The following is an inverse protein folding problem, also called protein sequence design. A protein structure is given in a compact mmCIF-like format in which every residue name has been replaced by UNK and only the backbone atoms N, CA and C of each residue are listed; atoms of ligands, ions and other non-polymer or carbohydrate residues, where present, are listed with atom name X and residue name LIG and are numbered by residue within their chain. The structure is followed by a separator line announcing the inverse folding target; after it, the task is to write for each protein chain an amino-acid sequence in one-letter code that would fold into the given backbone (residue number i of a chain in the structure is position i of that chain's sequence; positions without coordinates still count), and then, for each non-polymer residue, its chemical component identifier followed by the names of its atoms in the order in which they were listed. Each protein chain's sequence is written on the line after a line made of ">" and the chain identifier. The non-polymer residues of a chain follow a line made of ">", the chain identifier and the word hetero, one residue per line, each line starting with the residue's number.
data_IF_832734050934
#
_entry.id   IF_832734050934
#
_cell.length_a   1.000
_cell.length_b   1.000
_cell.length_c   1.000
_cell.angle_alpha   90.00
_cell.angle_beta   90.00
_cell.angle_gamma   90.00
#
_symmetry.space_group_name_H-M   'P 1'
#
loop_
_entity.id
_entity.type
_entity.pdbx_description
1 polymer ?
#
# COMPACT_ATOMS: atom_id res chain seq x y z
N UNK A 1 18.82 -16.17 -2.05
CA UNK A 1 17.76 -15.46 -1.09
C UNK A 1 18.65 -13.93 -1.35
N UNK A 2 17.85 -13.38 -2.40
CA UNK A 2 18.52 -11.86 -2.78
C UNK A 2 18.06 -11.16 -1.42
N UNK A 3 19.11 -10.49 -0.65
CA UNK A 3 18.61 -10.18 0.49
C UNK A 3 17.27 -8.31 -0.03
N UNK A 4 16.42 -8.28 1.00
CA UNK A 4 16.21 -7.03 0.14
C UNK A 4 16.55 -6.14 0.49
N UNK A 5 16.35 -4.96 -0.26
CA UNK A 5 17.24 -3.48 -0.31
C UNK A 5 16.77 -2.91 0.69
N UNK A 6 17.45 -2.00 1.62
CA UNK A 6 17.51 -0.74 2.49
C UNK A 6 16.39 -0.25 2.15
N UNK A 7 15.36 -0.13 2.45
CA UNK A 7 14.47 0.93 2.93
C UNK A 7 14.97 2.10 3.50
N UNK A 8 14.45 3.36 2.77
CA UNK A 8 14.71 4.51 4.06
C UNK A 8 13.69 4.77 4.60
N UNK A 9 14.36 5.53 5.81
CA UNK A 9 13.33 5.78 6.44
C UNK A 9 12.42 6.93 6.07
N UNK A 10 12.57 7.63 5.60
CA UNK A 10 11.96 8.72 4.76
C UNK A 10 10.84 8.02 3.69
N UNK A 11 11.05 7.28 3.19
CA UNK A 11 10.50 6.33 2.27
C UNK A 11 9.29 5.68 2.72
N UNK A 12 9.07 5.00 4.52
CA UNK A 12 8.44 4.16 4.54
C UNK A 12 6.89 4.55 4.59
N UNK A 13 6.51 5.73 5.00
CA UNK A 13 5.68 6.55 5.09
C UNK A 13 5.10 7.07 3.47
N UNK A 14 3.89 6.39 3.22
CA UNK A 14 3.32 6.54 2.43
C UNK A 14 2.01 7.21 2.70
N UNK A 15 1.66 8.73 1.86
CA UNK A 15 0.04 9.33 1.97
C UNK A 15 -0.44 8.71 1.02
N UNK A 16 -1.95 8.41 1.42
CA UNK A 16 -3.27 8.32 0.86
C UNK A 16 -3.87 9.74 0.66
N UNK A 17 -3.77 10.29 -1.19
CA UNK A 17 -4.37 11.00 -1.81
C UNK A 17 -5.64 10.65 -1.44
N UNK A 18 -6.44 10.72 -0.85
CA UNK A 18 -8.01 10.21 -0.69
C UNK A 18 -8.70 11.78 -0.78
N UNK A 19 -8.68 12.10 -1.97
CA UNK A 19 -9.38 13.42 -2.21
C UNK A 19 -10.36 13.69 -3.12
N UNK A 20 -11.17 15.00 -3.78
CA UNK A 20 -12.26 14.07 -4.58
C UNK A 20 -11.54 15.03 -6.10
N UNK A 21 -10.32 15.82 -6.44
CA UNK A 21 -10.03 16.46 -6.80
C UNK A 21 -8.44 16.88 -7.31
N UNK A 22 -7.47 16.01 -8.40
CA UNK A 22 -6.25 17.12 -9.00
C UNK A 22 -5.61 18.05 -8.04
N UNK A 23 -6.76 18.98 -8.07
CA UNK A 23 -6.20 20.43 -7.03
C UNK A 23 -6.00 20.17 -5.99
N UNK A 24 -7.08 19.34 -5.19
CA UNK A 24 -6.97 19.38 -3.80
C UNK A 24 -6.02 18.26 -3.07
N UNK A 25 -5.50 17.28 -4.11
CA UNK A 25 -4.26 16.52 -4.09
C UNK A 25 -2.90 17.11 -4.15
N UNK A 26 -2.93 18.05 -5.03
CA UNK A 26 -1.69 19.14 -5.33
C UNK A 26 -0.92 19.92 -3.82
N UNK A 27 -2.63 20.37 -3.97
CA UNK A 27 -2.45 20.97 -2.56
C UNK A 27 -1.66 20.68 -1.53
N UNK A 28 -2.68 19.35 -0.81
CA UNK A 28 -2.03 18.63 -0.09
C UNK A 28 -0.65 18.40 0.09
N UNK A 29 0.11 17.72 -1.18
CA UNK A 29 1.44 17.43 -1.33
C UNK A 29 2.34 19.20 -1.27
N UNK A 30 1.26 19.74 -1.53
CA UNK A 30 2.32 21.07 -1.34
C UNK A 30 2.40 21.85 0.01
N UNK A 31 1.95 21.29 0.69
CA UNK A 31 1.48 21.56 2.50
C UNK A 31 2.29 20.55 2.95
N UNK A 32 2.03 19.33 2.81
CA UNK A 32 3.47 18.09 2.98
C UNK A 32 4.35 18.68 2.89
N UNK A 33 4.99 18.83 1.61
CA UNK A 33 6.60 19.41 0.97
C UNK A 33 7.30 18.03 1.08
N UNK A 34 8.70 18.46 1.96
CA UNK A 34 9.58 17.78 1.95
C UNK A 34 9.45 16.40 3.02
N UNK A 35 8.11 16.66 4.14
CA UNK A 35 7.89 15.67 5.08
C UNK A 35 7.47 14.52 4.93
N UNK A 36 7.02 14.46 3.13
CA UNK A 36 6.46 12.97 2.18
C UNK A 36 7.07 13.22 1.27
N UNK A 37 7.77 11.72 0.81
CA UNK A 37 8.18 11.47 -0.65
C UNK A 37 7.29 10.51 -1.26
N UNK A 38 6.15 9.89 -0.76
CA UNK A 38 6.06 8.81 -1.50
C UNK A 38 4.32 8.86 -1.32
N UNK A 39 3.54 9.05 -1.87
CA UNK A 39 2.16 9.25 -2.33
C UNK A 39 1.21 7.99 -2.87
N UNK A 40 0.18 7.43 -2.38
CA UNK A 40 -1.16 6.56 -3.01
C UNK A 40 -1.91 7.31 -3.94
N UNK A 41 -2.10 6.92 -5.08
CA UNK A 41 -3.56 7.37 -5.93
C UNK A 41 -4.41 6.32 -6.10
N UNK A 42 -5.18 6.28 -5.20
CA UNK A 42 -6.17 5.38 -5.20
C UNK A 42 -7.88 5.99 -6.45
N UNK A 43 -8.41 4.87 -6.24
CA UNK A 43 -9.81 4.96 -6.86
C UNK A 43 -10.65 6.43 -7.29
N UNK A 44 -10.90 7.03 -6.08
CA UNK A 44 -11.59 8.27 -5.94
C UNK A 44 -10.78 9.23 -6.90
N UNK A 45 -9.44 9.23 -7.15
CA UNK A 45 -8.73 10.34 -8.36
C UNK A 45 -8.90 9.85 -9.53
N UNK A 46 -8.17 8.22 -9.79
CA UNK A 46 -8.62 7.79 -10.77
C UNK A 46 -9.94 7.95 -11.47
N UNK A 47 -10.78 8.04 -10.69
CA UNK A 47 -12.11 8.48 -11.49
C UNK A 47 -12.26 9.69 -11.72
N UNK A 48 -11.68 10.73 -11.30
CA UNK A 48 -11.95 11.73 -11.95
C UNK A 48 -11.56 11.97 -13.21
N UNK A 49 -10.90 11.38 -14.11
CA UNK A 49 -10.24 11.24 -15.11
C UNK A 49 -8.92 11.76 -15.43
N UNK A 50 -8.65 12.61 -14.18
CA UNK A 50 -7.07 13.12 -14.47
C UNK A 50 -5.93 13.16 -13.57
N UNK A 51 -6.42 11.66 -13.26
CA UNK A 51 -5.30 10.98 -12.42
C UNK A 51 -3.57 11.04 -12.82
N UNK A 52 -3.54 10.66 -13.79
CA UNK A 52 -2.46 10.49 -14.86
C UNK A 52 -1.48 12.05 -15.40
N UNK A 53 -2.35 13.10 -14.91
CA UNK A 53 -1.47 13.83 -14.96
C UNK A 53 -0.81 14.62 -13.66
N UNK A 54 -1.86 14.32 -12.31
CA UNK A 54 -1.00 14.35 -10.99
C UNK A 54 -0.22 12.90 -10.46
N UNK A 55 0.05 11.84 -11.48
CA UNK A 55 1.07 10.59 -11.33
C UNK A 55 2.57 11.58 -12.15
N UNK A 56 2.30 11.96 -13.25
CA UNK A 56 3.10 13.18 -13.88
C UNK A 56 3.80 14.00 -13.23
N UNK A 57 2.72 15.07 -12.55
CA UNK A 57 3.16 16.12 -11.56
C UNK A 57 3.85 15.63 -10.41
N UNK A 58 3.65 14.66 -9.61
CA UNK A 58 4.36 14.05 -8.48
C UNK A 58 5.71 13.59 -8.74
N UNK A 59 6.05 12.90 -9.92
CA UNK A 59 7.48 12.45 -10.67
C UNK A 59 7.96 13.32 -10.87
N UNK A 60 7.83 14.63 -11.70
CA UNK A 60 8.41 15.76 -11.67
C UNK A 60 8.82 16.62 -10.88
N UNK A 61 8.93 16.47 -9.84
CA UNK A 61 8.87 16.84 -8.29
C UNK A 61 9.60 15.89 -7.40
N UNK A 62 10.64 14.62 -8.35
CA UNK A 62 11.36 13.22 -7.29
C UNK A 62 10.39 12.88 -6.09
N UNK A 63 9.00 12.89 -6.50
CA UNK A 63 7.59 12.24 -5.23
C UNK A 63 7.47 10.11 -6.14
N UNK A 64 7.84 9.40 -5.03
CA UNK A 64 7.56 8.69 -5.83
C UNK A 64 5.62 8.17 -5.53
N UNK A 65 5.13 7.15 -6.22
CA UNK A 65 3.76 6.86 -6.58
C UNK A 65 3.31 5.52 -6.29
N UNK A 66 2.50 5.15 -5.59
CA UNK A 66 1.56 3.83 -5.23
C UNK A 66 0.20 4.26 -6.09
N UNK A 67 -0.10 3.01 -7.17
CA UNK A 67 -1.52 3.36 -7.82
C UNK A 67 -2.27 2.12 -7.36
N UNK A 68 -2.92 2.49 -6.12
CA UNK A 68 -3.89 1.72 -5.42
C UNK A 68 -5.41 1.72 -6.27
N UNK A 69 -4.96 0.72 -7.11
CA UNK A 69 -6.33 0.30 -8.34
C UNK A 69 -7.22 -0.92 -7.70
N UNK A 70 -6.41 -2.06 -6.84
CA UNK A 70 -6.37 -3.19 -6.92
C UNK A 70 -7.37 -4.19 -8.27
N UNK A 71 -6.58 -3.84 -9.07
CA UNK A 71 -6.71 -4.72 -10.65
C UNK A 71 -7.40 -6.19 -10.86
N UNK A 72 -8.30 -6.10 -10.62
CA UNK A 72 -9.38 -7.54 -10.27
C UNK A 72 -10.27 -8.20 -11.45
N UNK A 73 -9.50 -8.74 -12.46
CA UNK A 73 -10.19 -9.12 -13.39
C UNK A 73 -10.36 -10.40 -14.35
N UNK A 74 -10.34 -10.49 -15.53
CA UNK A 74 -9.26 -12.09 -16.49
C UNK A 74 -8.34 -11.42 -16.46
N UNK A 75 -6.98 -12.51 -15.94
CA UNK A 75 -6.00 -12.26 -16.32
C UNK A 75 -5.23 -11.32 -17.15
N UNK A 76 -5.90 -11.90 -18.62
CA UNK A 76 -5.44 -11.09 -19.90
C UNK A 76 -5.73 -9.60 -19.93
N UNK A 77 -6.52 -8.84 -19.15
CA UNK A 77 -7.38 -7.50 -19.05
C UNK A 77 -6.09 -7.18 -18.14
N UNK A 78 -5.41 -7.78 -16.74
CA UNK A 78 -5.18 -6.67 -15.27
C UNK A 78 -3.76 -6.93 -16.21
N UNK A 79 -3.13 -7.84 -17.19
CA UNK A 79 -1.32 -7.72 -17.44
C UNK A 79 -1.78 -6.80 -18.46
N UNK A 80 -2.98 -6.73 -19.34
CA UNK A 80 -2.40 -5.52 -20.40
C UNK A 80 -2.61 -4.45 -19.76
N UNK A 81 -3.76 -4.22 -18.59
CA UNK A 81 -3.73 -2.81 -17.10
C UNK A 81 -2.53 -2.87 -16.44
N UNK A 82 -1.39 -3.31 -16.35
CA UNK A 82 -0.24 -3.53 -15.71
C UNK A 82 0.38 -2.96 -16.38
N UNK A 83 0.84 -3.36 -17.83
CA UNK A 83 1.68 -2.86 -19.07
C UNK A 83 1.44 -1.22 -18.96
N UNK A 84 0.27 -0.81 -19.13
CA UNK A 84 0.15 0.66 -19.41
C UNK A 84 0.87 1.39 -18.27
N UNK A 85 0.75 0.93 -16.80
CA UNK A 85 1.71 1.56 -16.12
C UNK A 85 3.09 1.67 -16.06
N UNK A 86 3.65 0.77 -16.97
CA UNK A 86 5.51 0.78 -17.48
C UNK A 86 5.87 1.83 -17.96
N UNK A 87 6.94 2.44 -17.22
CA UNK A 87 7.77 3.78 -17.68
C UNK A 87 7.03 5.10 -17.53
N UNK A 88 5.81 5.22 -16.64
CA UNK A 88 5.64 6.17 -15.77
C UNK A 88 5.90 6.55 -14.57
N UNK A 89 7.24 6.00 -14.25
CA UNK A 89 7.71 6.18 -12.94
C UNK A 89 6.98 5.51 -11.38
N UNK A 90 5.72 4.73 -11.87
CA UNK A 90 5.13 4.13 -10.78
C UNK A 90 6.24 3.22 -10.25
N UNK A 91 5.90 3.29 -8.51
CA UNK A 91 6.44 2.42 -7.57
C UNK A 91 6.05 1.56 -7.50
N UNK A 92 4.48 1.64 -6.92
CA UNK A 92 3.80 0.14 -6.70
C UNK A 92 2.98 0.23 -7.65
N UNK A 93 1.98 -0.63 -7.74
CA UNK A 93 0.84 -1.15 -8.10
C UNK A 93 0.14 -2.45 -7.81
N UNK A 94 -1.30 -2.28 -6.85
CA UNK A 94 -1.79 -3.19 -6.50
C UNK A 94 -3.11 -3.56 -7.34
N UNK A 95 -2.78 -5.49 -7.19
CA UNK A 95 -3.76 -6.10 -8.04
C UNK A 95 -4.65 -6.97 -6.84
N UNK A 96 -5.46 -7.59 -7.08
CA UNK A 96 -6.44 -8.24 -6.22
C UNK A 96 -6.50 -9.40 -6.95
N UNK A 97 -6.98 -11.24 -6.54
CA UNK A 97 -7.24 -12.02 -7.28
C UNK A 97 -6.16 -13.48 -6.95
N UNK A 98 -6.32 -14.40 -7.84
CA UNK A 98 -5.85 -15.82 -8.10
C UNK A 98 -4.79 -15.57 -8.91
N UNK A 99 -3.90 -16.88 -8.54
CA UNK A 99 -2.69 -17.29 -9.08
C UNK A 99 -2.59 -16.69 -10.78
N UNK A 100 -3.41 -17.05 -12.12
CA UNK A 100 -3.89 -16.58 -12.87
C UNK A 100 -3.37 -15.09 -12.84
N UNK A 101 -4.27 -14.57 -12.17
CA UNK A 101 -4.12 -12.67 -12.18
C UNK A 101 -2.99 -12.63 -11.71
N UNK A 102 -2.10 -12.95 -10.46
CA UNK A 102 -1.04 -12.53 -9.91
C UNK A 102 0.03 -12.76 -11.05
N UNK A 103 0.41 -13.77 -11.94
CA UNK A 103 1.48 -14.13 -12.30
C UNK A 103 1.35 -13.71 -14.12
N UNK A 104 0.00 -13.14 -14.17
CA UNK A 104 -0.22 -12.06 -15.68
C UNK A 104 0.04 -10.58 -15.23
N UNK A 105 0.08 -9.97 -13.87
CA UNK A 105 0.78 -8.78 -13.75
C UNK A 105 1.92 -8.89 -13.42
N UNK A 106 2.79 -9.99 -12.88
CA UNK A 106 4.12 -9.75 -12.83
C UNK A 106 4.67 -9.85 -13.77
N UNK A 107 4.36 -10.78 -14.87
CA UNK A 107 4.83 -11.30 -16.21
C UNK A 107 4.59 -9.57 -17.06
N UNK A 108 3.77 -8.78 -16.59
CA UNK A 108 3.70 -7.48 -17.73
C UNK A 108 4.24 -6.48 -16.78
N UNK A 109 4.51 -6.37 -16.03
CA UNK A 109 5.60 -5.89 -15.17
C UNK A 109 6.98 -5.33 -15.57
N UNK A 110 7.19 -4.11 -15.53
CA UNK A 110 8.56 -4.18 -16.06
C UNK A 110 9.41 -3.54 -15.39
N UNK A 111 8.94 -1.92 -14.60
CA UNK A 111 9.80 -1.13 -13.82
C UNK A 111 9.08 -0.87 -12.43
N UNK A 112 7.56 -1.68 -12.48
CA UNK A 112 6.50 -1.45 -11.04
C UNK A 112 6.42 -2.55 -10.56
N UNK A 113 6.76 -2.45 -9.39
CA UNK A 113 6.73 -3.21 -8.23
C UNK A 113 4.97 -3.56 -8.03
N UNK A 114 4.69 -4.87 -8.45
CA UNK A 114 3.30 -5.28 -8.28
C UNK A 114 3.29 -5.47 -6.30
N UNK A 115 2.18 -5.89 -5.87
CA UNK A 115 1.36 -5.57 -4.79
C UNK A 115 0.10 -6.60 -4.45
N UNK A 116 0.12 -7.89 -4.17
CA UNK A 116 -1.11 -8.85 -4.22
C UNK A 116 -1.71 -8.00 -2.36
N UNK A 117 -3.42 -7.84 -2.92
CA UNK A 117 -3.74 -7.47 -1.43
C UNK A 117 -4.59 -8.64 -1.09
N UNK A 118 -3.78 -9.10 0.00
CA UNK A 118 -4.38 -10.75 0.72
C UNK A 118 -6.02 -10.23 1.34
N UNK A 119 -5.91 -9.62 2.46
CA UNK A 119 -7.68 -9.44 2.34
C UNK A 119 -7.72 -7.72 2.81
N UNK A 120 -8.76 -7.55 2.55
CA UNK A 120 -8.75 -6.17 2.99
C UNK A 120 -9.01 -5.69 4.40
N UNK A 121 -8.53 -4.64 4.78
CA UNK A 121 -8.60 -4.49 6.03
C UNK A 121 -10.21 -4.31 6.82
N UNK A 122 -10.83 -3.61 6.18
CA UNK A 122 -12.38 -3.62 6.10
C UNK A 122 -13.06 -4.66 6.19
N UNK A 123 -12.72 -6.17 5.91
CA UNK A 123 -12.79 -7.79 6.04
C UNK A 123 -12.92 -8.12 7.32
N UNK A 124 -14.15 -8.65 7.98
CA UNK A 124 -13.64 -10.06 9.23
C UNK A 124 -14.17 -11.30 9.11
N UNK A 125 -14.34 -12.07 9.74
CA UNK A 125 -14.64 -13.39 9.87
C UNK A 125 -15.89 -13.28 8.73
N UNK A 126 -16.77 -12.43 9.23
CA UNK A 126 -18.21 -12.65 9.12
C UNK A 126 -18.67 -12.14 7.71
N UNK A 127 -17.59 -11.07 7.26
CA UNK A 127 -17.62 -10.86 5.40
C UNK A 127 -17.28 -11.81 4.95
N UNK A 128 -16.22 -12.49 5.25
CA UNK A 128 -15.78 -13.34 4.36
C UNK A 128 -16.51 -14.73 4.33
N UNK A 129 -17.04 -15.25 5.17
CA UNK A 129 -18.39 -16.44 5.34
C UNK A 129 -19.26 -15.96 4.12
N UNK A 130 -19.54 -14.37 4.51
CA UNK A 130 -20.79 -13.87 3.18
C UNK A 130 -20.54 -13.88 2.14
N UNK A 131 -18.96 -14.05 1.59
CA UNK A 131 -18.38 -14.00 0.35
C UNK A 131 -17.85 -15.21 0.20
N UNK A 132 -18.35 -16.40 0.63
CA UNK A 132 -18.44 -18.16 0.41
C UNK A 132 -16.60 -18.81 0.66
N UNK A 133 -16.02 -17.36 1.61
CA UNK A 133 -14.56 -17.87 2.08
C UNK A 133 -14.69 -18.80 3.24
N UNK A 134 -14.37 -20.13 3.18
CA UNK A 134 -14.36 -21.52 4.46
C UNK A 134 -13.37 -21.33 4.89
N UNK A 135 -12.32 -20.38 5.65
CA UNK A 135 -11.06 -20.04 6.36
C UNK A 135 -11.06 -19.28 6.90
N UNK A 136 -10.01 -19.13 7.90
CA UNK A 136 -9.96 -18.12 8.77
C UNK A 136 -9.17 -17.13 7.97
N UNK A 137 -9.26 -15.87 8.50
CA UNK A 137 -8.68 -14.57 7.96
C UNK A 137 -7.40 -14.52 7.50
N UNK A 138 -6.49 -14.94 9.01
CA UNK A 138 -5.06 -15.54 8.75
C UNK A 138 -4.52 -16.41 7.77
N UNK A 139 -5.66 -17.62 7.82
CA UNK A 139 -5.34 -18.08 6.75
C UNK A 139 -5.19 -18.15 5.29
N UNK A 140 -6.04 -17.34 4.93
CA UNK A 140 -6.32 -16.62 3.21
C UNK A 140 -5.47 -15.58 3.31
N UNK A 141 -4.90 -14.45 4.68
CA UNK A 141 -3.94 -13.97 4.12
C UNK A 141 -2.35 -14.69 3.81
N UNK A 142 -2.24 -15.35 4.60
CA UNK A 142 -1.03 -16.07 4.12
C UNK A 142 -0.60 -16.99 3.15
N UNK A 143 -1.95 -17.93 2.86
CA UNK A 143 -2.49 -18.60 1.49
C UNK A 143 -2.35 -17.41 0.21
N UNK A 144 -2.95 -16.37 0.61
CA UNK A 144 -2.58 -15.15 -0.96
C UNK A 144 -1.04 -14.96 -0.78
N UNK A 145 -0.03 -14.54 0.08
CA UNK A 145 0.96 -14.36 0.42
C UNK A 145 2.25 -15.49 -0.17
N UNK A 146 1.84 -16.55 0.14
CA UNK A 146 2.73 -17.43 -0.60
C UNK A 146 1.92 -17.85 -2.09
N UNK A 147 1.01 -17.64 -2.80
CA UNK A 147 0.94 -17.18 -3.59
C UNK A 147 1.26 -15.99 -4.87
N UNK A 148 1.35 -14.67 -4.20
CA UNK A 148 1.79 -13.58 -4.30
C UNK A 148 3.93 -13.72 -5.25
N UNK A 149 3.87 -14.36 -3.63
CA UNK A 149 5.84 -14.64 -4.18
C UNK A 149 5.89 -16.22 -4.92
N UNK A 150 4.91 -17.21 -5.24
CA UNK A 150 5.53 -17.78 -6.30
C UNK A 150 4.75 -17.51 -7.73
N UNK A 151 4.39 -16.17 -7.76
CA UNK A 151 4.01 -15.75 -8.88
C UNK A 151 4.83 -14.10 -9.10
N UNK A 152 5.83 -14.43 -8.43
CA UNK A 152 6.29 -13.00 -8.53
C UNK A 152 6.28 -11.61 -8.73
N UNK A 153 5.04 -11.60 -7.21
CA UNK A 153 4.65 -10.21 -6.73
C UNK A 153 5.81 -9.88 -5.88
N UNK A 154 6.30 -8.40 -6.12
CA UNK A 154 7.24 -7.75 -5.27
C UNK A 154 6.38 -8.21 -3.44
N UNK A 155 5.64 -7.84 -3.36
CA UNK A 155 4.74 -7.88 -2.50
C UNK A 155 2.90 -7.78 -2.07
N UNK A 156 2.83 -7.34 -0.48
CA UNK A 156 1.70 -7.57 -0.22
C UNK A 156 1.00 -6.69 0.33
N UNK A 157 -0.70 -6.33 -0.08
CA UNK A 157 -0.93 -5.47 1.07
C UNK A 157 -1.75 -5.79 2.31
N UNK A 158 -1.18 -6.22 3.26
CA UNK A 158 -2.36 -6.91 4.57
C UNK A 158 -2.38 -5.91 6.11
N UNK A 159 -3.41 -6.11 6.42
CA UNK A 159 -3.36 -5.55 7.95
C UNK A 159 -1.99 -5.61 8.77
N UNK A 160 -1.54 -4.93 9.71
CA UNK A 160 -0.62 -4.48 10.78
C UNK A 160 -0.55 -5.50 11.31
N UNK A 161 -2.03 -6.04 12.28
CA UNK A 161 -2.56 -7.04 12.68
C UNK A 161 -1.51 -9.03 11.92
N UNK A 162 -1.20 -8.82 10.62
CA UNK A 162 -0.75 -10.08 9.99
C UNK A 162 0.69 -9.84 9.34
N UNK A 163 1.11 -8.83 9.63
CA UNK A 163 2.41 -8.80 9.34
C UNK A 163 3.57 -9.52 9.97
N UNK A 164 3.25 -9.56 11.80
CA UNK A 164 4.24 -10.60 12.44
C UNK A 164 3.76 -12.11 12.00
N UNK A 165 3.07 -12.49 10.91
CA UNK A 165 2.53 -13.68 11.05
C UNK A 165 3.11 -13.45 9.60
N UNK A 166 3.32 -12.88 8.74
CA UNK A 166 3.73 -13.30 7.57
C UNK A 166 5.13 -12.94 7.41
N UNK A 167 5.99 -12.61 8.30
CA UNK A 167 7.15 -12.68 8.46
C UNK A 167 7.45 -14.17 9.35
N UNK A 168 6.71 -14.40 10.58
CA UNK A 168 7.29 -15.73 10.76
C UNK A 168 7.28 -16.60 9.51
N UNK A 169 5.87 -16.75 8.58
CA UNK A 169 6.09 -17.89 7.63
C UNK A 169 6.74 -17.70 6.28
N UNK A 170 6.53 -16.31 6.05
CA UNK A 170 7.33 -16.38 4.82
C UNK A 170 8.71 -15.23 4.71
N UNK A 171 8.75 -15.25 5.84
CA UNK A 171 10.14 -13.87 6.48
C UNK A 171 10.55 -12.67 5.82
N UNK A 172 11.84 -12.43 4.65
CA UNK A 172 12.25 -11.08 4.22
C UNK A 172 11.75 -11.52 2.48
N UNK A 173 10.91 -12.20 1.78
CA UNK A 173 11.00 -12.75 1.01
C UNK A 173 10.24 -12.26 -0.17
N UNK A 174 9.36 -11.52 0.52
CA UNK A 174 8.62 -10.16 0.04
C UNK A 174 8.08 -8.73 0.68
N UNK A 175 8.09 -7.67 -0.02
CA UNK A 175 7.53 -6.44 0.65
C UNK A 175 6.07 -6.35 1.39
N UNK A 176 5.82 -5.75 2.67
CA UNK A 176 4.61 -6.04 3.32
C UNK A 176 3.95 -4.35 3.60
N UNK A 177 3.30 -4.09 2.79
CA UNK A 177 2.76 -2.72 2.78
C UNK A 177 1.94 -2.56 3.58
N UNK A 178 1.08 -2.36 4.73
CA UNK A 178 0.18 -1.82 6.13
C UNK A 178 -0.29 -0.58 5.89
N UNK A 179 -1.48 -0.80 5.56
CA UNK A 179 -2.30 0.48 5.68
C UNK A 179 -2.81 0.49 6.90
N UNK A 180 -4.27 1.38 6.95
CA UNK A 180 -4.53 1.68 8.41
C UNK A 180 -3.66 1.81 9.25
N UNK A 181 -2.76 2.55 9.41
CA UNK A 181 -2.07 3.00 10.39
C UNK A 181 -3.04 4.48 11.60
N UNK A 182 -2.34 3.98 12.15
CA UNK A 182 -3.27 5.25 13.50
C UNK A 182 -2.67 5.60 14.80
N UNK A 183 -2.63 6.67 15.13
CA UNK A 183 -2.35 7.23 16.14
C UNK A 183 -3.35 6.17 17.32
N UNK A 184 -2.90 6.13 18.70
CA UNK A 184 -3.67 5.59 19.54
C UNK A 184 -4.95 6.41 19.93
N UNK A 185 -5.26 7.83 19.48
CA UNK A 185 -6.92 8.05 20.31
C UNK A 185 -7.46 8.35 18.78
N UNK A 186 -7.72 7.53 17.44
CA UNK A 186 -8.91 7.43 16.99
C UNK A 186 -9.52 6.01 16.65
N UNK A 187 -11.09 6.61 16.65
CA UNK A 187 -12.21 5.51 15.86
C UNK A 187 -12.68 5.89 14.92
N UNK A 188 -12.33 4.84 13.95
CA UNK A 188 -13.02 5.34 12.37
C UNK A 188 -13.97 3.85 11.72
N UNK A 189 -14.15 4.05 10.62
CA UNK A 189 -14.58 2.70 9.99
C UNK A 189 -13.72 1.31 9.66
N UNK A 190 -12.53 1.88 9.71
CA UNK A 190 -11.67 0.66 9.85
C UNK A 190 -11.61 -0.40 11.29
N UNK A 191 -11.91 -1.43 10.77
CA UNK A 191 -11.73 -2.53 11.71
C UNK A 191 -10.35 -2.73 12.39
N UNK A 192 -9.55 -3.05 11.48
CA UNK A 192 -8.23 -3.40 11.71
C UNK A 192 -6.95 -2.63 11.61
N UNK A 193 -6.78 -1.47 12.81
CA UNK A 193 -5.82 -0.72 12.64
C UNK A 193 -5.04 -1.07 13.92
N UNK A 194 -3.53 -0.34 14.02
CA UNK A 194 -2.35 -0.72 14.71
C UNK A 194 -1.29 1.18 14.55
N UNK A 195 -0.71 1.25 15.69
CA UNK A 195 0.50 1.89 15.42
C UNK A 195 1.37 1.97 14.21
N UNK A 196 2.16 3.24 14.42
CA UNK A 196 2.99 2.69 13.11
C UNK A 196 4.48 2.69 13.58
N UNK A 197 4.45 2.21 15.11
CA UNK A 197 5.72 1.35 16.00
C UNK A 197 4.91 0.44 16.00
N UNK A 198 4.29 -0.32 16.15
CA UNK A 198 3.45 -1.63 16.16
C UNK A 198 4.05 -2.40 15.00
N UNK A 199 2.93 -2.14 13.57
CA UNK A 199 3.42 -2.08 12.06
C UNK A 199 4.72 -2.61 12.24
N UNK A 200 5.76 -1.79 11.96
CA UNK A 200 7.02 -1.86 11.94
C UNK A 200 8.23 -3.01 13.18
N UNK A 201 7.69 -2.85 14.16
CA UNK A 201 8.06 -4.10 14.66
C UNK A 201 7.63 -5.44 14.62
N UNK A 202 5.87 -5.25 14.04
CA UNK A 202 5.56 -7.04 13.45
C UNK A 202 6.30 -7.26 12.43
N UNK A 203 7.23 -5.92 11.80
CA UNK A 203 7.77 -5.88 10.17
C UNK A 203 7.34 -5.87 9.20
N UNK A 204 6.43 -4.58 9.23
CA UNK A 204 5.72 -3.39 8.02
C UNK A 204 6.91 -3.29 7.43
N UNK A 205 7.12 -3.09 5.87
CA UNK A 205 7.85 -2.26 5.28
C UNK A 205 7.46 -0.92 4.98
N UNK A 206 6.31 -0.80 4.16
CA UNK A 206 6.03 0.76 4.53
C UNK A 206 4.23 0.78 5.19
N UNK A 207 3.88 1.95 5.59
CA UNK A 207 3.04 2.03 6.11
C UNK A 207 2.25 3.14 5.27
N UNK A 208 1.07 2.83 4.89
CA UNK A 208 -0.05 3.87 4.38
C UNK A 208 -1.15 4.51 5.17
N UNK A 209 -0.83 5.95 5.12
CA UNK A 209 -1.82 6.76 6.03
C UNK A 209 -2.31 7.69 5.14
N UNK A 210 -3.78 7.83 5.69
CA UNK A 210 -4.69 8.83 5.20
C UNK A 210 -5.40 9.62 6.07
N UNK A 211 -6.26 9.61 6.61
CA UNK A 211 -7.43 10.60 7.24
C UNK A 211 -5.70 10.96 8.22
N UNK A 212 -5.38 10.29 8.82
CA UNK A 212 -4.48 10.99 10.23
C UNK A 212 -3.26 12.38 9.75
N UNK A 213 -3.38 12.15 8.89
CA UNK A 213 -2.59 13.39 7.60
C UNK A 213 -3.20 14.14 7.28
N UNK A 214 -4.13 13.30 6.09
CA UNK A 214 -5.00 14.56 5.45
C UNK A 214 -6.07 15.25 6.65
N UNK A 215 -6.49 14.96 7.37
CA UNK A 215 -7.81 15.70 8.16
C UNK A 215 -7.36 16.01 9.09
N UNK A 216 -6.05 16.20 9.52
CA UNK A 216 -4.86 16.94 11.50
C UNK A 216 -5.33 18.63 10.76
N UNK A 217 -5.35 19.57 12.05
CA UNK A 217 -5.08 20.28 11.50
C UNK A 217 -3.96 20.69 11.03
N UNK A 218 -2.82 20.50 11.30
CA UNK A 218 -1.62 20.61 10.94
C UNK A 218 -0.92 19.00 9.73
N UNK A 219 -1.22 19.19 8.90
CA UNK A 219 -1.17 17.87 7.84
C UNK A 219 0.65 17.25 7.81
N UNK A 220 1.30 18.73 8.08
CA UNK A 220 2.84 18.65 7.66
C UNK A 220 3.44 17.98 8.95
N UNK A 221 2.68 19.02 10.22
CA UNK A 221 3.24 18.47 11.62
C UNK A 221 3.21 16.90 12.06
N UNK A 222 1.83 16.57 12.13
CA UNK A 222 1.63 15.38 11.85
C UNK A 222 2.20 14.26 10.72
N UNK A 223 2.77 14.33 9.81
CA UNK A 223 3.06 14.02 9.11
C UNK A 223 4.62 13.72 9.55
N UNK A 224 5.32 15.15 9.97
CA UNK A 224 6.47 14.86 10.75
C UNK A 224 6.50 13.94 11.66
N UNK A 225 5.72 13.95 12.82
CA UNK A 225 5.53 13.20 13.57
C UNK A 225 5.33 12.00 13.37
N UNK A 226 4.91 11.02 12.25
CA UNK A 226 4.76 9.87 11.54
C UNK A 226 6.37 9.34 11.54
N UNK A 227 7.28 10.64 10.79
CA UNK A 227 8.34 10.28 10.45
C UNK A 227 9.39 10.08 11.40
N UNK A 228 9.32 10.81 12.60
CA UNK A 228 10.18 10.81 13.44
C UNK A 228 9.87 9.51 14.19
N UNK A 229 8.64 8.73 14.32
CA UNK A 229 8.30 7.92 15.19
C UNK A 229 8.75 6.59 13.95
N UNK A 230 8.47 6.50 12.83
CA UNK A 230 9.42 5.42 11.89
C UNK A 230 11.13 5.80 11.98
N UNK A 231 11.80 6.65 11.92
CA UNK A 231 13.08 7.19 11.99
C UNK A 231 13.50 6.22 13.31
N UNK A 232 12.72 6.71 14.79
CA UNK A 232 12.99 6.01 15.82
C UNK A 232 13.24 4.53 15.78
N UNK A 233 11.86 3.57 15.70
CA UNK A 233 11.62 2.47 15.89
C UNK A 233 12.04 1.68 14.02
N UNK A 234 12.89 2.03 13.31
CA UNK A 234 13.82 1.21 12.19
C UNK A 234 15.18 1.59 12.52
N UNK A 235 15.52 2.53 13.62
CA UNK A 235 16.92 2.86 13.71
C UNK A 235 17.95 1.72 14.68
N UNK A 236 16.83 1.46 15.91
CA UNK A 236 16.60 0.38 16.89
C UNK A 236 16.93 -1.03 16.36
#
# INVERSE_FOLDING_TARGET
>A
MTLQPIIPANDRLIVALDVPTVSAAKELVTVLDDSVVFYKVGLELFMSGDAFALVNWLRERDKKVFVDLKFFDVPATVGRAVSQLNGLGITFATIHGNDAIMQAAAASAEDVAILAVTVLTSLDRGDLSDLGFDCDVSELVVSRARRAVAHGCAGVVASGQEAALLRRELGNTLLVVVPGIRPVDNQDDQKRTVSAEQALRDGADYLVVGRPIRDANDPKAAAEQIQEEICRTVTR
#
